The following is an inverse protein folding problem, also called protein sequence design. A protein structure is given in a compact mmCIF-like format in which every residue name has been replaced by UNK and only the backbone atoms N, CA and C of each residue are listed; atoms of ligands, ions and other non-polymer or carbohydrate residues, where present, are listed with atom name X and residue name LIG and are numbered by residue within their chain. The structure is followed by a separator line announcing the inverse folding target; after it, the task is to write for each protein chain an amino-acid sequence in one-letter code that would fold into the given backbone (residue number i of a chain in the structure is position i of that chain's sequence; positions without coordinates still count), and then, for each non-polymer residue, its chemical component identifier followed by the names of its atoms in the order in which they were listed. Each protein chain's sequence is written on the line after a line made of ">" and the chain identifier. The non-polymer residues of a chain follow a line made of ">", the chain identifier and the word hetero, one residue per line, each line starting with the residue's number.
data_IF_745999653851
#
_entry.id   IF_745999653851
#
_cell.length_a   1.000
_cell.length_b   1.000
_cell.length_c   1.000
_cell.angle_alpha   90.00
_cell.angle_beta   90.00
_cell.angle_gamma   90.00
#
_symmetry.space_group_name_H-M   'P 1'
#
loop_
_entity.id
_entity.type
_entity.pdbx_description
1 polymer ?
#
# COMPACT_ATOMS: atom_id res chain seq x y z
N UNK A 1 12.15 19.74 25.43
CA UNK A 1 13.15 19.21 25.65
C UNK A 1 14.44 20.39 25.86
N UNK A 2 15.14 21.38 25.05
CA UNK A 2 16.36 21.81 25.27
C UNK A 2 16.97 22.19 26.47
N UNK A 3 15.66 23.00 27.59
CA UNK A 3 15.43 23.25 28.75
C UNK A 3 16.11 22.19 29.64
N UNK A 4 15.27 20.92 29.81
CA UNK A 4 15.31 20.24 30.45
C UNK A 4 16.85 19.47 30.71
N UNK A 5 17.89 19.53 29.70
CA UNK A 5 18.54 19.09 29.23
C UNK A 5 19.78 19.88 29.77
N UNK A 6 19.83 21.01 29.35
CA UNK A 6 20.27 22.09 30.20
C UNK A 6 20.68 22.24 31.78
N UNK A 7 19.33 22.28 32.36
CA UNK A 7 19.34 21.89 33.83
C UNK A 7 20.18 20.45 34.06
N UNK A 8 19.86 19.89 33.48
CA UNK A 8 20.78 18.36 33.82
C UNK A 8 22.29 18.53 33.84
N UNK A 9 22.61 19.21 33.12
CA UNK A 9 24.05 19.52 32.73
C UNK A 9 24.48 20.83 34.08
N UNK A 10 24.05 21.38 34.43
CA UNK A 10 24.22 21.90 34.87
C UNK A 10 24.02 21.74 36.59
N UNK A 11 23.51 20.94 37.03
CA UNK A 11 23.62 19.96 38.23
C UNK A 11 24.52 18.79 38.47
N UNK A 12 24.51 18.28 36.86
CA UNK A 12 25.47 17.26 36.99
C UNK A 12 27.35 18.38 37.44
N UNK A 13 27.23 19.17 36.50
CA UNK A 13 28.67 20.00 36.74
C UNK A 13 28.95 20.72 38.14
N UNK A 14 27.67 20.87 38.88
CA UNK A 14 28.05 21.44 40.36
C UNK A 14 28.20 20.27 41.37
N UNK A 15 27.36 18.95 40.69
CA UNK A 15 27.59 17.50 42.02
C UNK A 15 29.24 17.27 41.65
N UNK A 16 29.97 16.93 40.37
CA UNK A 16 31.24 16.87 40.08
C UNK A 16 31.98 17.59 40.86
N UNK A 17 31.42 19.25 41.01
CA UNK A 17 32.55 19.91 41.42
C UNK A 17 32.55 19.76 42.95
N UNK A 18 31.00 19.64 43.68
CA UNK A 18 30.62 19.07 45.04
C UNK A 18 31.79 18.12 45.36
N UNK A 19 32.10 16.84 44.47
CA UNK A 19 32.63 15.95 44.73
C UNK A 19 34.96 15.86 44.83
N UNK A 20 35.27 16.60 43.86
CA UNK A 20 36.01 17.34 43.91
C UNK A 20 36.83 18.44 45.32
N UNK A 21 35.64 19.07 45.63
CA UNK A 21 35.78 19.72 46.99
C UNK A 21 35.77 18.91 48.37
N UNK A 22 34.82 17.76 48.39
CA UNK A 22 34.75 16.70 49.64
C UNK A 22 36.24 16.40 50.42
N UNK A 23 36.14 16.41 51.37
CA UNK A 23 37.77 16.37 52.36
C UNK A 23 37.62 14.85 52.16
N UNK A 24 36.72 14.08 52.82
CA UNK A 24 36.98 12.89 52.74
C UNK A 24 36.20 11.43 51.87
N UNK A 25 37.32 11.29 50.74
CA UNK A 25 37.24 10.38 49.68
C UNK A 25 37.54 8.81 50.35
N UNK A 26 37.52 8.41 51.17
CA UNK A 26 37.58 7.25 51.36
C UNK A 26 36.00 6.82 52.03
N UNK A 27 35.36 7.36 52.44
CA UNK A 27 34.00 7.57 52.06
C UNK A 27 33.03 6.36 51.80
N UNK A 28 32.24 5.46 52.36
CA UNK A 28 30.86 5.03 51.49
C UNK A 28 30.32 6.02 50.88
N UNK A 29 29.92 6.83 51.75
CA UNK A 29 29.06 8.18 50.63
C UNK A 29 29.84 8.81 49.44
N UNK A 30 30.94 8.92 49.69
CA UNK A 30 31.77 9.41 48.48
C UNK A 30 31.79 8.14 47.07
N UNK A 31 32.05 7.06 47.08
CA UNK A 31 31.91 6.22 46.64
C UNK A 31 30.44 5.86 45.62
N UNK A 32 29.13 6.10 46.50
CA UNK A 32 27.80 6.47 45.87
C UNK A 32 27.82 7.63 45.33
N UNK A 33 28.37 9.10 46.01
CA UNK A 33 28.25 9.64 44.66
C UNK A 33 29.41 9.85 43.83
N UNK A 34 30.18 9.53 43.69
CA UNK A 34 31.02 8.74 42.37
C UNK A 34 30.80 8.04 41.17
N UNK A 35 29.27 6.98 41.77
CA UNK A 35 28.77 6.00 40.86
C UNK A 35 27.90 6.82 40.45
N UNK A 36 26.87 7.84 41.33
CA UNK A 36 25.67 8.64 40.52
C UNK A 36 26.10 10.01 39.97
N UNK A 37 27.83 10.62 39.50
CA UNK A 37 28.20 10.97 38.72
C UNK A 37 28.20 10.42 37.41
N UNK A 38 29.20 9.08 37.51
CA UNK A 38 29.47 8.51 36.37
C UNK A 38 27.95 8.11 35.82
N UNK A 39 26.92 7.26 36.56
CA UNK A 39 25.89 7.23 35.64
C UNK A 39 24.97 8.55 34.53
N UNK A 40 25.01 9.36 35.66
CA UNK A 40 24.69 10.52 35.39
C UNK A 40 25.02 11.24 33.55
N UNK A 41 26.45 11.19 33.75
CA UNK A 41 27.60 11.56 32.54
C UNK A 41 27.15 10.22 31.22
N UNK A 42 26.87 9.09 31.58
CA UNK A 42 26.50 8.17 30.55
C UNK A 42 24.94 8.34 30.39
N UNK A 43 24.35 9.09 31.14
CA UNK A 43 22.62 9.41 30.27
C UNK A 43 22.74 10.39 29.65
N UNK A 44 23.50 11.31 29.89
CA UNK A 44 23.53 12.58 29.20
C UNK A 44 24.35 12.45 27.74
N UNK A 45 25.49 11.67 27.99
CA UNK A 45 26.27 11.67 26.56
C UNK A 45 25.29 10.44 25.76
N UNK A 46 24.23 9.97 26.36
CA UNK A 46 23.56 8.83 25.35
C UNK A 46 22.11 9.55 24.97
N UNK A 47 21.49 10.82 25.57
CA UNK A 47 20.90 11.34 25.56
C UNK A 47 21.34 12.67 24.30
N UNK A 48 22.22 13.14 24.28
CA UNK A 48 22.93 13.87 23.35
C UNK A 48 22.89 13.15 21.96
N UNK A 49 23.96 11.88 22.02
CA UNK A 49 24.56 11.27 20.75
C UNK A 49 23.11 10.24 19.83
N UNK A 50 22.27 10.02 21.12
CA UNK A 50 21.03 9.05 20.57
C UNK A 50 19.62 9.81 21.17
N UNK A 51 19.09 10.98 20.26
CA UNK A 51 18.09 11.65 21.35
C UNK A 51 16.65 11.22 20.73
N UNK A 52 16.69 9.99 19.97
CA UNK A 52 15.57 9.41 19.60
C UNK A 52 15.08 7.88 20.59
N UNK A 53 16.04 7.37 21.44
CA UNK A 53 16.01 6.99 22.22
C UNK A 53 15.15 7.07 23.49
N UNK A 54 14.83 8.81 24.36
CA UNK A 54 14.34 9.05 25.44
C UNK A 54 12.69 9.68 24.78
N UNK A 55 12.75 9.54 23.07
CA UNK A 55 10.87 9.73 22.73
C UNK A 55 10.55 9.16 23.09
N UNK A 56 9.90 9.22 24.55
CA UNK A 56 8.84 8.26 24.72
C UNK A 56 7.32 9.03 24.50
N UNK A 57 7.17 8.48 23.18
CA UNK A 57 5.65 8.65 22.38
C UNK A 57 4.54 9.05 23.98
N UNK A 58 3.94 9.97 24.32
CA UNK A 58 2.82 10.35 24.60
C UNK A 58 1.88 9.90 23.59
N UNK A 59 1.59 8.35 24.08
CA UNK A 59 0.33 8.12 23.13
C UNK A 59 -1.14 8.71 23.95
N UNK A 60 -1.82 9.41 22.88
CA UNK A 60 -2.82 10.05 23.29
C UNK A 60 -4.18 8.61 23.79
N UNK A 61 -4.49 8.36 24.84
CA UNK A 61 -5.20 6.87 24.77
C UNK A 61 -6.85 7.43 23.86
N UNK A 62 -6.91 6.89 23.00
CA UNK A 62 -8.43 6.39 22.39
C UNK A 62 -8.29 5.07 22.90
N UNK A 63 -9.28 5.11 23.67
CA UNK A 63 -9.93 3.82 23.92
C UNK A 63 -10.48 3.03 23.14
N UNK A 64 -10.27 1.94 22.62
CA UNK A 64 -10.01 1.10 21.97
C UNK A 64 -10.68 -0.21 22.58
N UNK A 65 -11.48 -0.50 22.58
CA UNK A 65 -12.31 -2.00 23.13
C UNK A 65 -11.25 -3.12 22.31
N UNK A 66 -11.14 -3.87 23.49
CA UNK A 66 -9.81 -4.95 23.32
C UNK A 66 -10.39 -6.07 21.78
N UNK A 67 -10.02 -6.29 20.93
CA UNK A 67 -10.12 -7.11 20.10
C UNK A 67 -8.54 -7.49 19.77
N UNK A 68 -8.48 -8.97 20.17
CA UNK A 68 -7.27 -9.80 19.59
C UNK A 68 -6.30 -8.95 18.77
N UNK A 69 -4.86 -9.26 19.71
CA UNK A 69 -3.67 -8.15 18.81
C UNK A 69 -3.16 -9.39 17.95
N UNK A 70 -3.72 -9.49 16.39
CA UNK A 70 -2.95 -9.36 15.62
C UNK A 70 -2.15 -7.84 15.10
N UNK A 71 -0.72 -8.05 14.50
CA UNK A 71 -0.12 -7.11 14.44
C UNK A 71 -0.16 -6.91 12.86
N UNK A 72 -1.83 -6.29 12.48
CA UNK A 72 -1.41 -6.14 11.13
C UNK A 72 -0.77 -5.11 10.26
N UNK A 73 0.38 -5.55 10.24
CA UNK A 73 1.34 -4.38 9.23
C UNK A 73 0.27 -3.49 8.42
N UNK A 74 0.35 -2.55 8.10
CA UNK A 74 -0.29 -1.75 7.34
C UNK A 74 0.03 -2.10 5.89
N UNK A 75 -1.37 -2.21 5.42
CA UNK A 75 -1.88 -3.09 4.46
C UNK A 75 -0.61 -2.26 2.95
N UNK A 76 -0.38 -2.75 2.45
CA UNK A 76 0.28 -1.70 1.27
C UNK A 76 -0.35 -0.87 0.83
N UNK A 77 -1.53 -1.27 -0.03
CA UNK A 77 -2.20 -0.61 -0.35
C UNK A 77 -2.28 0.88 0.71
N UNK A 78 -3.14 0.78 1.66
CA UNK A 78 -2.84 1.70 2.25
C UNK A 78 -1.73 2.97 2.84
N UNK A 79 -0.54 2.25 2.35
CA UNK A 79 0.83 3.31 2.44
C UNK A 79 0.54 3.70 1.15
N UNK A 80 0.38 3.62 -0.20
CA UNK A 80 0.16 4.28 -1.11
C UNK A 80 -1.50 5.35 -1.38
N UNK A 81 -2.04 4.74 -0.90
CA UNK A 81 -3.23 4.91 -0.99
C UNK A 81 -3.14 6.63 0.03
N UNK A 82 -2.07 6.54 1.01
CA UNK A 82 -1.91 7.73 1.91
C UNK A 82 -0.81 8.50 1.50
N UNK A 83 -0.15 8.15 0.24
CA UNK A 83 0.73 9.47 -0.64
C UNK A 83 -0.10 9.16 -1.57
N UNK A 84 -0.88 9.14 -1.76
CA UNK A 84 -1.93 9.22 -3.12
C UNK A 84 -2.54 10.58 -2.35
N UNK A 85 -3.14 10.52 -1.59
CA UNK A 85 -3.92 11.44 -0.31
C UNK A 85 -3.35 12.50 -0.47
N UNK A 86 -1.78 12.25 -0.34
CA UNK A 86 -0.93 13.38 0.44
C UNK A 86 -0.40 14.08 -1.17
N UNK A 87 -0.37 13.82 -2.07
CA UNK A 87 -0.23 14.44 -3.77
C UNK A 87 -1.47 15.27 -3.84
N UNK A 88 -2.74 14.75 -3.88
CA UNK A 88 -3.97 15.52 -3.75
C UNK A 88 -3.96 16.50 -3.52
N UNK A 89 -3.89 16.72 -1.80
CA UNK A 89 -3.93 17.76 -1.15
C UNK A 89 -2.51 18.56 -1.06
N UNK A 90 -1.65 18.37 -1.44
CA UNK A 90 -0.30 19.38 -2.02
C UNK A 90 -1.07 19.77 -3.29
N UNK A 91 -1.45 19.56 -3.86
CA UNK A 91 -1.81 20.04 -5.07
C UNK A 91 -2.83 20.61 -5.32
N UNK A 92 -3.52 21.17 -3.82
CA UNK A 92 -4.98 21.55 -3.54
C UNK A 92 -4.17 23.22 -3.02
N UNK A 93 -3.43 22.55 -2.65
CA UNK A 93 -2.92 24.04 -1.65
C UNK A 93 -1.96 24.68 -2.61
N UNK A 94 -1.58 24.04 -3.40
CA UNK A 94 -0.42 24.93 -4.69
C UNK A 94 -1.49 25.51 -5.55
N UNK A 95 -2.71 25.18 -6.03
CA UNK A 95 -3.85 26.09 -6.87
C UNK A 95 -4.15 27.26 -5.51
N UNK A 96 -4.18 27.30 -4.70
CA UNK A 96 -4.68 28.22 -3.48
C UNK A 96 -3.43 29.18 -3.62
N UNK A 97 -2.44 28.45 -3.42
CA UNK A 97 -1.23 29.57 -3.49
C UNK A 97 -0.86 29.85 -4.78
N UNK A 98 -1.13 29.96 -6.06
CA UNK A 98 -1.44 30.43 -7.29
C UNK A 98 -1.96 31.59 -7.41
N UNK A 99 -3.14 31.30 -6.71
CA UNK A 99 -4.61 32.73 -6.48
C UNK A 99 -5.20 31.95 -5.46
N UNK A 100 -5.40 32.92 -4.10
CA UNK A 100 -6.32 32.61 -3.09
C UNK A 100 -7.68 32.75 -3.17
N UNK A 101 -7.93 33.55 -4.42
CA UNK A 101 -9.51 33.31 -4.59
C UNK A 101 -9.91 32.14 -5.40
N UNK A 102 -8.82 30.73 -5.53
CA UNK A 102 -9.53 29.92 -5.83
C UNK A 102 -9.55 28.96 -5.14
N UNK A 103 -10.56 28.27 -5.28
CA UNK A 103 -11.51 26.59 -4.60
C UNK A 103 -10.71 25.56 -5.51
N UNK A 104 -10.75 24.41 -5.28
CA UNK A 104 -10.61 23.66 -6.31
C UNK A 104 -11.14 22.06 -6.32
N UNK A 105 -11.46 20.73 -6.40
CA UNK A 105 -11.91 20.00 -6.31
C UNK A 105 -11.48 18.83 -7.52
N UNK A 106 -10.89 17.53 -6.88
CA UNK A 106 -10.77 16.45 -8.08
C UNK A 106 -10.99 15.07 -7.85
N UNK A 107 -11.60 15.19 -8.98
CA UNK A 107 -12.52 13.91 -9.45
C UNK A 107 -11.86 13.26 -10.00
N UNK A 108 -12.61 11.79 -9.95
CA UNK A 108 -12.20 10.35 -10.58
C UNK A 108 -12.99 9.56 -11.26
N UNK A 109 -12.76 9.03 -12.38
CA UNK A 109 -13.85 8.47 -12.84
C UNK A 109 -14.34 7.30 -11.63
N UNK A 110 -15.55 7.26 -11.33
CA UNK A 110 -16.12 5.42 -10.86
C UNK A 110 -16.99 4.68 -11.35
N UNK A 111 -16.78 3.72 -12.21
CA UNK A 111 -17.24 3.25 -13.24
C UNK A 111 -18.44 2.23 -12.42
N UNK A 112 -18.13 2.10 -10.83
CA UNK A 112 -18.96 1.22 -10.80
C UNK A 112 -20.46 2.21 -10.12
N UNK A 113 -20.09 3.34 -10.21
CA UNK A 113 -21.45 4.25 -9.84
C UNK A 113 -21.57 5.24 -10.84
N UNK A 114 -21.39 4.94 -12.39
CA UNK A 114 -21.00 5.24 -12.90
C UNK A 114 -21.26 7.28 -13.22
N UNK A 115 -19.82 7.65 -12.65
CA UNK A 115 -19.78 9.22 -12.66
C UNK A 115 -18.57 9.50 -12.28
N UNK A 116 -18.44 10.36 -11.40
CA UNK A 116 -17.31 10.75 -10.36
C UNK A 116 -17.14 11.12 -9.47
N UNK A 117 -15.94 10.49 -8.65
CA UNK A 117 -16.13 10.54 -6.96
C UNK A 117 -14.89 11.56 -6.78
N UNK A 118 -15.34 12.14 -5.56
CA UNK A 118 -14.76 13.54 -5.19
C UNK A 118 -13.36 12.83 -4.71
N UNK A 119 -11.96 13.26 -4.84
CA UNK A 119 -11.23 12.33 -3.97
C UNK A 119 -10.78 13.64 -3.26
N UNK A 120 -10.79 14.68 -2.94
CA UNK A 120 -10.47 15.64 -2.51
C UNK A 120 -10.25 16.84 -3.18
N UNK A 121 -10.86 17.91 -2.18
CA UNK A 121 -11.58 19.52 -2.75
C UNK A 121 -11.05 20.37 -1.25
N UNK A 122 -10.64 21.56 -2.29
CA UNK A 122 -10.14 22.67 -0.60
C UNK A 122 -11.93 23.55 -0.52
N UNK A 123 -12.50 23.21 -0.94
CA UNK A 123 -13.88 23.79 -0.36
C UNK A 123 -14.94 23.19 -0.49
N UNK A 124 -15.33 23.21 0.76
CA UNK A 124 -16.47 21.76 0.88
C UNK A 124 -17.87 21.86 0.35
N UNK A 125 -18.32 22.56 -0.64
CA UNK A 125 -19.83 22.80 -1.16
C UNK A 125 -19.23 22.28 -2.59
N UNK A 126 -17.87 21.59 -2.87
CA UNK A 126 -18.04 20.53 -4.19
C UNK A 126 -18.38 19.27 -3.51
N UNK A 127 -19.61 18.54 -4.49
CA UNK A 127 -20.33 17.75 -4.61
C UNK A 127 -19.00 16.32 -4.04
N UNK A 128 -19.49 15.40 -3.45
CA UNK A 128 -18.62 14.06 -3.28
C UNK A 128 -18.94 13.19 -4.55
N UNK A 129 -19.67 13.39 -5.09
CA UNK A 129 -20.32 12.49 -6.06
C UNK A 129 -20.80 13.15 -7.10
N UNK A 130 -20.39 12.98 -8.80
CA UNK A 130 -21.04 14.09 -9.77
C UNK A 130 -21.48 12.83 -10.65
N UNK A 131 -22.38 12.63 -11.79
CA UNK A 131 -23.09 12.30 -12.27
C UNK A 131 -22.80 11.73 -13.85
N UNK A 132 -22.49 11.21 -14.63
CA UNK A 132 -21.57 11.15 -16.05
C UNK A 132 -22.26 11.97 -16.86
N UNK A 133 -23.51 12.36 -16.92
CA UNK A 133 -24.49 13.38 -17.61
C UNK A 133 -24.00 14.99 -17.07
N UNK A 134 -23.57 15.58 -16.34
CA UNK A 134 -23.00 16.20 -16.02
C UNK A 134 -22.27 17.25 -17.49
N UNK A 135 -23.14 18.29 -17.62
CA UNK A 135 -22.33 19.17 -18.85
C UNK A 135 -21.21 19.71 -18.76
N UNK A 136 -20.72 19.94 -17.85
CA UNK A 136 -19.60 21.02 -17.33
C UNK A 136 -18.42 19.78 -17.81
N UNK A 137 -18.15 18.20 -17.08
CA UNK A 137 -17.69 17.62 -17.31
C UNK A 137 -17.53 16.77 -18.20
N UNK A 138 -18.54 16.71 -18.66
CA UNK A 138 -18.67 16.20 -20.03
C UNK A 138 -17.99 16.76 -21.13
N UNK A 139 -18.24 18.16 -21.00
CA UNK A 139 -17.29 19.12 -22.01
C UNK A 139 -15.59 18.92 -21.49
N UNK A 140 -15.28 18.71 -20.60
CA UNK A 140 -13.85 19.23 -20.20
C UNK A 140 -13.28 17.43 -21.09
N UNK A 141 -14.12 16.51 -20.76
CA UNK A 141 -13.56 14.88 -21.17
C UNK A 141 -13.55 15.15 -22.49
N UNK A 142 -14.61 15.69 -23.07
CA UNK A 142 -14.75 15.36 -25.11
C UNK A 142 -13.56 16.40 -25.40
N UNK A 143 -13.44 17.75 -24.84
CA UNK A 143 -12.28 18.32 -25.20
C UNK A 143 -10.75 17.94 -24.94
N UNK A 144 -10.67 16.95 -23.91
CA UNK A 144 -9.59 16.28 -23.44
C UNK A 144 -8.14 17.80 -23.27
N UNK A 145 -8.95 19.13 -22.54
CA UNK A 145 -8.03 20.33 -22.90
C UNK A 145 -8.58 21.59 -21.22
N UNK A 146 -8.22 21.98 -20.73
CA UNK A 146 -8.21 22.85 -19.85
C UNK A 146 -9.58 23.60 -20.20
N UNK A 147 -10.66 23.42 -19.84
CA UNK A 147 -11.88 24.10 -20.18
C UNK A 147 -12.83 25.33 -19.57
N UNK A 148 -12.75 26.41 -19.99
CA UNK A 148 -13.43 27.65 -18.96
C UNK A 148 -15.13 27.59 -19.25
N UNK A 149 -15.60 28.03 -17.66
CA UNK A 149 -17.24 27.83 -18.04
C UNK A 149 -17.24 28.87 -17.06
N UNK A 150 -18.57 29.89 -17.66
CA UNK A 150 -18.52 31.33 -16.92
C UNK A 150 -20.80 31.00 -16.26
N UNK A 151 -20.89 30.94 -14.99
CA UNK A 151 -22.31 30.49 -15.20
C UNK A 151 -22.88 31.45 -15.57
N UNK A 152 -23.96 30.96 -16.64
CA UNK A 152 -24.96 31.38 -17.46
C UNK A 152 -26.13 30.91 -16.92
N UNK A 153 -27.31 30.92 -17.36
CA UNK A 153 -28.37 30.20 -17.59
C UNK A 153 -28.72 28.99 -18.59
N UNK A 154 -27.40 28.63 -19.22
CA UNK A 154 -27.24 27.65 -20.83
C UNK A 154 -26.67 26.44 -19.97
N UNK A 155 -25.80 26.95 -18.59
CA UNK A 155 -25.21 25.34 -18.25
C UNK A 155 -25.88 25.01 -16.64
N UNK A 156 -26.53 23.69 -16.77
CA UNK A 156 -27.20 23.12 -15.49
C UNK A 156 -26.56 22.66 -14.59
N UNK A 157 -25.34 22.17 -14.84
CA UNK A 157 -24.35 21.20 -14.27
C UNK A 157 -23.64 21.62 -13.23
N UNK A 158 -23.72 23.09 -13.01
CA UNK A 158 -23.78 23.84 -11.62
C UNK A 158 -23.70 23.13 -10.50
N UNK A 159 -25.29 23.13 -10.15
CA UNK A 159 -25.87 22.98 -8.98
C UNK A 159 -25.50 21.21 -8.58
N UNK A 160 -25.17 20.64 -9.52
CA UNK A 160 -24.48 18.90 -9.24
C UNK A 160 -23.17 19.26 -8.46
N UNK A 161 -22.29 20.24 -9.36
CA UNK A 161 -21.21 19.81 -8.81
C UNK A 161 -20.58 21.40 -7.66
N UNK A 162 -21.39 22.34 -7.19
CA UNK A 162 -21.31 23.29 -6.13
C UNK A 162 -22.42 23.23 -5.41
N UNK A 163 -23.35 22.13 -5.26
CA UNK A 163 -24.53 22.40 -4.80
C UNK A 163 -25.51 23.83 -5.37
N UNK A 164 -26.86 24.04 -4.93
CA UNK A 164 -27.60 24.60 -5.28
C UNK A 164 -27.59 26.03 -3.92
N UNK A 165 -27.09 27.28 -4.87
CA UNK A 165 -26.92 28.49 -4.36
C UNK A 165 -27.56 29.64 -5.27
N UNK A 166 -27.50 30.61 -4.51
CA UNK A 166 -27.59 32.01 -5.26
C UNK A 166 -26.93 32.66 -6.35
N UNK A 167 -27.11 32.37 -7.57
CA UNK A 167 -25.78 32.44 -8.62
C UNK A 167 -25.80 34.38 -9.08
N UNK A 168 -24.52 34.59 -8.90
CA UNK A 168 -24.49 35.91 -8.90
C UNK A 168 -23.94 36.54 -10.81
N UNK A 169 -23.44 35.31 -11.00
CA UNK A 169 -23.36 35.62 -12.83
C UNK A 169 -21.76 35.62 -13.46
N UNK A 170 -21.30 36.08 -12.31
CA UNK A 170 -19.56 36.18 -12.26
C UNK A 170 -19.23 35.03 -12.09
N UNK A 171 -19.53 34.48 -11.63
CA UNK A 171 -19.02 32.89 -11.34
C UNK A 171 -18.44 32.22 -12.04
N UNK A 172 -17.06 31.20 -11.86
CA UNK A 172 -16.20 30.90 -13.19
C UNK A 172 -15.82 29.39 -12.12
N UNK A 173 -15.95 28.14 -13.49
CA UNK A 173 -15.12 26.99 -13.07
C UNK A 173 -13.91 26.95 -14.37
N UNK A 174 -12.84 26.18 -14.27
CA UNK A 174 -12.25 25.96 -14.87
C UNK A 174 -11.66 24.26 -14.99
N UNK A 175 -12.67 23.66 -15.94
CA UNK A 175 -11.77 22.00 -15.91
C UNK A 175 -10.54 22.06 -16.71
N UNK A 176 -9.69 21.35 -15.79
CA UNK A 176 -8.61 20.55 -16.57
C UNK A 176 -8.78 19.15 -16.18
N UNK A 177 -7.90 18.37 -17.81
CA UNK A 177 -8.76 16.78 -17.18
C UNK A 177 -7.50 16.07 -16.97
N UNK A 178 -7.42 15.05 -16.27
CA UNK A 178 -6.42 14.23 -15.81
C UNK A 178 -6.21 12.84 -16.50
N UNK A 179 -5.12 12.87 -16.97
CA UNK A 179 -5.29 11.68 -17.65
C UNK A 179 -3.88 10.99 -17.31
N UNK A 180 -3.95 9.68 -17.87
CA UNK A 180 -2.95 8.39 -17.33
C UNK A 180 -3.12 7.40 -18.57
N UNK A 181 -1.90 7.45 -18.97
CA UNK A 181 -1.65 6.75 -20.26
C UNK A 181 -2.41 7.04 -21.59
N UNK A 182 -2.78 8.47 -21.76
CA UNK A 182 -3.62 8.99 -23.09
C UNK A 182 -4.98 9.00 -22.72
N UNK A 183 -5.69 8.67 -21.68
CA UNK A 183 -6.69 8.12 -21.09
C UNK A 183 -7.10 9.45 -20.12
N UNK A 184 -8.43 9.96 -20.01
CA UNK A 184 -8.65 10.45 -18.85
C UNK A 184 -8.99 9.50 -17.77
N UNK A 185 -8.81 9.95 -17.01
CA UNK A 185 -9.02 9.35 -15.65
C UNK A 185 -9.65 10.14 -14.16
N UNK A 186 -9.43 11.23 -14.99
CA UNK A 186 -10.01 12.45 -13.77
C UNK A 186 -10.16 13.66 -14.42
N UNK A 187 -10.95 14.64 -13.25
CA UNK A 187 -10.29 16.09 -13.78
C UNK A 187 -9.87 16.92 -12.54
N UNK A 188 -9.54 17.49 -12.71
CA UNK A 188 -9.06 19.36 -11.59
C UNK A 188 -10.29 19.77 -12.01
N UNK A 189 -11.25 20.58 -11.21
CA UNK A 189 -11.92 21.64 -11.72
C UNK A 189 -11.59 22.49 -10.34
N UNK A 190 -11.38 24.16 -10.64
CA UNK A 190 -11.48 24.75 -10.01
C UNK A 190 -12.18 26.05 -10.38
N UNK A 191 -12.85 26.52 -9.21
CA UNK A 191 -13.84 26.88 -8.96
C UNK A 191 -13.39 28.75 -8.55
N UNK A 192 -14.20 29.32 -9.23
CA UNK A 192 -13.85 31.01 -8.17
C UNK A 192 -14.97 31.94 -8.18
N UNK A 193 -15.49 33.25 -7.28
CA UNK A 193 -16.28 33.98 -7.55
C UNK A 193 -16.61 34.63 -9.05
N UNK A 194 -15.45 34.94 -9.30
CA UNK A 194 -15.33 36.08 -9.93
C UNK A 194 -14.53 36.05 -11.12
N UNK A 195 -14.64 36.20 -12.66
CA UNK A 195 -14.07 35.70 -13.85
C UNK A 195 -12.39 36.72 -13.75
N UNK A 196 -13.00 38.02 -13.12
CA UNK A 196 -11.69 38.61 -13.31
C UNK A 196 -10.07 38.39 -12.52
N UNK A 197 -10.50 37.51 -11.37
CA UNK A 197 -9.68 36.78 -10.42
C UNK A 197 -8.67 35.96 -11.39
N UNK A 198 -9.03 35.33 -12.88
CA UNK A 198 -7.73 34.68 -13.50
C UNK A 198 -6.58 35.73 -14.10
N UNK A 199 -5.80 35.98 -13.72
CA UNK A 199 -4.78 36.07 -14.78
C UNK A 199 -4.10 34.85 -15.58
N UNK A 200 -3.86 34.98 -17.38
CA UNK A 200 -3.26 34.15 -18.10
C UNK A 200 -2.23 33.10 -17.47
N UNK A 201 -1.47 33.57 -16.75
CA UNK A 201 -0.01 32.90 -15.75
C UNK A 201 -0.62 31.79 -15.48
N UNK A 202 -2.44 32.18 -14.74
CA UNK A 202 -2.70 31.54 -14.03
C UNK A 202 -3.14 29.95 -14.38
N UNK A 203 -3.74 29.72 -15.60
CA UNK A 203 -4.14 28.70 -16.23
C UNK A 203 -3.01 27.58 -16.79
N UNK A 204 -1.91 28.11 -16.83
CA UNK A 204 -0.85 27.37 -17.41
C UNK A 204 -0.26 26.41 -16.06
N UNK A 205 -0.42 27.62 -14.89
CA UNK A 205 0.13 26.85 -13.84
C UNK A 205 -0.66 25.68 -13.38
N UNK A 206 -1.98 26.32 -13.07
CA UNK A 206 -2.43 24.93 -12.84
C UNK A 206 -2.56 23.69 -13.77
N UNK A 207 -2.44 24.30 -15.16
CA UNK A 207 -2.28 22.71 -16.06
C UNK A 207 -1.46 22.01 -15.83
N UNK A 208 -0.38 22.45 -15.36
CA UNK A 208 1.19 21.87 -14.91
C UNK A 208 0.78 21.03 -14.04
N UNK A 209 0.22 21.73 -12.90
CA UNK A 209 -0.10 20.72 -11.68
C UNK A 209 -1.24 20.08 -11.88
N UNK A 210 -2.15 19.83 -12.74
CA UNK A 210 -2.80 18.50 -13.38
C UNK A 210 -2.05 17.53 -13.83
N UNK A 211 -1.25 18.03 -14.95
CA UNK A 211 -0.39 17.14 -14.98
C UNK A 211 0.37 15.95 -14.09
N UNK A 212 1.36 17.06 -12.57
CA UNK A 212 1.20 16.44 -11.90
C UNK A 212 0.90 15.02 -11.20
N UNK A 213 -0.58 15.68 -11.20
CA UNK A 213 -1.27 14.64 -10.45
C UNK A 213 -1.08 12.97 -11.64
N UNK A 214 -0.90 13.32 -12.99
CA UNK A 214 -1.06 12.12 -13.71
C UNK A 214 0.99 11.79 -13.52
N UNK A 215 2.00 12.72 -13.55
CA UNK A 215 3.30 12.12 -13.01
C UNK A 215 3.27 11.26 -11.82
N UNK A 216 2.23 11.77 -10.71
CA UNK A 216 2.93 11.06 -9.12
C UNK A 216 1.86 9.72 -9.29
N UNK A 217 0.90 9.72 -9.55
CA UNK A 217 0.35 8.39 -10.01
C UNK A 217 0.99 7.58 -10.33
N UNK A 218 2.03 7.40 -11.42
CA UNK A 218 2.64 6.53 -12.44
C UNK A 218 3.70 6.37 -11.22
N UNK A 219 4.41 7.59 -10.51
CA UNK A 219 5.65 7.18 -9.78
C UNK A 219 5.13 6.56 -8.45
N UNK A 220 3.66 6.26 -7.99
CA UNK A 220 3.30 5.45 -7.00
C UNK A 220 3.33 4.49 -7.29
N UNK A 221 2.51 3.93 -8.66
CA UNK A 221 2.60 2.80 -9.21
C UNK A 221 3.32 1.83 -9.24
N UNK A 222 4.85 2.77 -9.72
CA UNK A 222 6.03 2.29 -9.98
C UNK A 222 6.51 1.99 -8.38
N UNK A 223 6.26 2.27 -7.49
CA UNK A 223 7.04 2.58 -6.02
C UNK A 223 6.10 0.83 -5.79
N UNK A 224 5.03 1.20 -6.22
CA UNK A 224 4.01 0.30 -5.86
C UNK A 224 4.56 -1.58 -6.24
N UNK A 225 4.95 -1.70 -7.43
CA UNK A 225 5.37 -2.33 -8.30
C UNK A 225 7.39 -3.05 -7.03
N UNK A 226 7.63 -1.90 -7.03
CA UNK A 226 9.05 -2.19 -6.81
C UNK A 226 8.85 -2.72 -4.99
N UNK A 227 7.94 -1.93 -4.15
CA UNK A 227 7.74 -2.96 -2.52
C UNK A 227 7.25 -4.46 -2.76
N UNK A 228 6.39 -4.50 -3.23
CA UNK A 228 6.01 -5.80 -3.79
C UNK A 228 7.17 -6.76 -4.37
N UNK A 229 7.64 -6.30 -4.93
CA UNK A 229 9.25 -7.29 -5.26
C UNK A 229 10.08 -7.47 -4.38
N UNK A 230 10.55 -6.33 -3.68
CA UNK A 230 11.36 -6.21 -2.84
C UNK A 230 10.96 -7.33 -1.28
N UNK A 231 9.36 -7.07 -0.86
CA UNK A 231 9.11 -7.76 -0.37
C UNK A 231 8.94 -9.24 -0.62
N UNK A 232 8.84 -9.57 -1.84
CA UNK A 232 8.83 -11.08 -2.33
C UNK A 232 9.97 -11.57 -2.06
N UNK A 233 11.51 -10.81 -2.75
CA UNK A 233 12.98 -11.28 -2.26
C UNK A 233 12.75 -11.09 -1.30
N UNK A 234 12.76 -10.78 0.04
CA UNK A 234 12.97 -10.44 1.56
C UNK A 234 12.32 -11.49 2.16
N UNK A 235 10.97 -12.37 1.66
CA UNK A 235 10.40 -13.21 2.16
C UNK A 235 11.36 -14.43 1.77
N UNK A 236 12.08 -14.91 0.22
CA UNK A 236 12.33 -15.84 -0.17
C UNK A 236 13.39 -16.39 0.50
N UNK A 237 14.36 -14.65 0.90
CA UNK A 237 15.59 -14.31 1.41
C UNK A 237 15.92 -15.49 2.90
N UNK A 238 14.59 -14.65 3.96
CA UNK A 238 14.28 -15.51 5.22
C UNK A 238 13.81 -17.09 4.85
N UNK A 239 13.38 -17.43 3.58
CA UNK A 239 12.83 -18.88 3.57
C UNK A 239 14.46 -19.70 3.84
N UNK A 240 15.84 -18.92 3.11
CA UNK A 240 16.74 -19.74 2.75
C UNK A 240 17.44 -19.90 3.92
N UNK A 241 18.03 -18.20 4.67
CA UNK A 241 18.20 -18.15 6.02
C UNK A 241 17.50 -19.18 7.23
N UNK A 242 16.15 -19.72 6.58
CA UNK A 242 15.67 -20.50 7.81
C UNK A 242 15.37 -21.86 7.53
N UNK A 243 15.87 -22.45 6.09
CA UNK A 243 16.54 -24.14 5.88
C UNK A 243 18.03 -23.98 6.30
N UNK A 244 19.04 -22.77 6.33
CA UNK A 244 20.40 -23.14 6.83
C UNK A 244 20.42 -23.64 8.30
N UNK A 245 19.52 -23.46 8.68
CA UNK A 245 19.04 -23.42 10.44
C UNK A 245 18.79 -24.77 10.74
N UNK A 246 17.37 -24.88 10.13
CA UNK A 246 16.48 -25.81 10.53
C UNK A 246 16.39 -26.94 9.59
N UNK A 247 16.30 -28.21 10.15
CA UNK A 247 16.34 -29.61 9.27
C UNK A 247 15.23 -30.22 8.77
N UNK A 248 14.08 -29.76 9.50
CA UNK A 248 12.60 -30.56 9.38
C UNK A 248 12.14 -30.15 8.10
N UNK A 249 11.52 -31.25 7.32
CA UNK A 249 10.67 -30.83 5.87
C UNK A 249 9.55 -30.43 6.25
N UNK A 250 9.22 -30.64 7.50
CA UNK A 250 7.70 -30.19 7.77
C UNK A 250 7.99 -28.64 7.85
N UNK A 251 8.36 -27.76 8.62
CA UNK A 251 8.74 -26.29 8.72
C UNK A 251 9.13 -25.71 7.39
N UNK A 252 9.77 -26.28 6.91
CA UNK A 252 10.14 -25.91 4.85
C UNK A 252 8.73 -26.07 4.77
N UNK A 253 7.64 -27.23 4.50
CA UNK A 253 6.61 -27.00 4.13
C UNK A 253 5.85 -26.33 4.89
N UNK A 254 5.27 -25.55 5.71
CA UNK A 254 4.74 -24.76 6.35
C UNK A 254 5.43 -23.16 5.78
N UNK A 255 7.10 -22.99 5.12
CA UNK A 255 7.26 -21.58 5.28
C UNK A 255 7.06 -21.48 3.72
N UNK A 256 7.04 -22.14 2.87
CA UNK A 256 6.16 -22.58 1.54
C UNK A 256 5.03 -22.31 1.45
N UNK A 257 4.29 -23.01 2.19
CA UNK A 257 2.81 -22.84 2.87
C UNK A 257 2.26 -21.03 2.65
N UNK A 258 3.43 -20.66 3.82
CA UNK A 258 3.25 -18.85 4.04
C UNK A 258 3.04 -18.21 3.11
N UNK A 259 4.43 -18.45 2.73
CA UNK A 259 4.78 -17.72 1.16
C UNK A 259 3.56 -17.69 -0.21
N UNK A 260 3.26 -18.50 -0.36
CA UNK A 260 2.07 -18.99 -1.58
C UNK A 260 1.04 -18.31 -1.04
N UNK A 261 0.27 -18.57 0.31
CA UNK A 261 -0.92 -17.76 0.80
C UNK A 261 -0.46 -16.01 0.73
N UNK A 262 0.39 -15.80 0.80
CA UNK A 262 0.94 -14.31 1.15
C UNK A 262 0.85 -13.46 -0.22
N UNK A 263 1.02 -14.52 -1.59
CA UNK A 263 1.46 -13.85 -3.10
C UNK A 263 0.41 -14.28 -4.01
N UNK A 264 -0.46 -15.41 -3.96
CA UNK A 264 -1.38 -15.96 -4.57
C UNK A 264 -2.78 -16.44 -3.75
N UNK A 265 -3.83 -16.39 -4.41
CA UNK A 265 -5.13 -16.31 -4.12
C UNK A 265 -5.49 -17.78 -4.78
N UNK A 266 -5.82 -18.68 -4.20
CA UNK A 266 -6.08 -20.25 -4.54
C UNK A 266 -7.17 -20.89 -3.96
N UNK A 267 -7.76 -21.62 -4.21
CA UNK A 267 -9.14 -22.78 -3.53
C UNK A 267 -8.24 -24.12 -3.28
N UNK A 268 -6.99 -24.73 -3.70
CA UNK A 268 -6.18 -25.79 -2.86
C UNK A 268 -5.01 -25.64 -3.86
N UNK A 269 -3.74 -25.57 -2.65
CA UNK A 269 -2.30 -26.04 -3.44
C UNK A 269 -1.71 -27.40 -2.43
N UNK A 270 -1.40 -27.99 -3.93
CA UNK A 270 -0.98 -29.05 -3.49
C UNK A 270 0.98 -28.91 -3.91
N UNK A 271 1.62 -29.23 -2.92
CA UNK A 271 3.22 -30.01 -3.53
C UNK A 271 3.54 -31.37 -3.64
N UNK A 272 3.88 -31.61 -4.99
CA UNK A 272 3.99 -33.38 -4.88
C UNK A 272 5.51 -33.65 -5.52
N UNK A 273 6.00 -34.58 -4.52
CA UNK A 273 7.38 -35.58 -5.19
C UNK A 273 7.41 -36.78 -5.73
N UNK A 274 8.00 -36.66 -7.18
CA UNK A 274 7.73 -38.14 -7.66
C UNK A 274 8.81 -39.19 -6.18
N UNK A 275 8.13 -40.69 -6.74
CA UNK A 275 9.36 -41.95 -6.35
C UNK A 275 10.16 -41.55 -7.20
N UNK A 276 11.40 -42.60 -7.21
CA UNK A 276 12.54 -42.16 -7.81
C UNK A 276 12.66 -43.21 -9.05
N UNK A 277 11.54 -44.22 -9.80
CA UNK A 277 11.52 -44.57 -10.45
C UNK A 277 10.32 -43.80 -11.60
N UNK A 278 10.03 -42.64 -10.82
CA UNK A 278 9.14 -41.68 -11.46
C UNK A 278 7.55 -42.44 -12.47
N UNK A 279 7.03 -43.61 -11.14
CA UNK A 279 5.75 -43.89 -11.08
C UNK A 279 4.94 -43.79 -11.20
N UNK A 280 5.23 -43.34 -9.27
CA UNK A 280 4.18 -42.46 -8.97
C UNK A 280 4.43 -41.31 -7.55
N UNK A 281 3.91 -40.99 -7.79
CA UNK A 281 4.35 -39.38 -6.40
C UNK A 281 3.17 -39.57 -5.08
N UNK A 282 4.14 -38.66 -4.09
CA UNK A 282 3.32 -38.80 -3.14
C UNK A 282 2.92 -36.89 -2.79
N UNK A 283 1.64 -36.50 -2.44
CA UNK A 283 1.24 -35.32 -2.07
C UNK A 283 1.70 -35.04 -0.75
N UNK A 284 2.76 -33.87 -0.80
CA UNK A 284 3.73 -33.65 0.51
C UNK A 284 2.97 -32.32 1.26
N UNK A 285 2.44 -31.68 0.55
CA UNK A 285 1.90 -30.72 1.19
C UNK A 285 0.21 -30.33 0.83
N UNK A 286 -0.90 -30.43 1.32
CA UNK A 286 -2.25 -29.66 0.62
C UNK A 286 -2.25 -28.12 1.74
N UNK A 287 -2.87 -27.41 1.19
CA UNK A 287 -3.60 -26.70 1.19
C UNK A 287 -4.49 -25.60 0.86
N UNK A 288 -6.03 -24.90 1.30
CA UNK A 288 -6.81 -24.93 1.20
C UNK A 288 -7.88 -25.94 1.20
N UNK A 289 -8.76 -26.26 0.17
CA UNK A 289 -10.40 -27.59 0.15
C UNK A 289 -9.15 -29.14 0.27
N UNK A 290 -10.14 -29.16 1.58
CA UNK A 290 -9.65 -30.30 2.17
C UNK A 290 -10.16 -31.78 1.65
N UNK A 291 -11.51 -31.55 0.84
CA UNK A 291 -12.32 -33.02 0.76
C UNK A 291 -11.84 -34.25 -0.47
N UNK A 292 -10.83 -33.39 -1.42
CA UNK A 292 -10.27 -34.17 -2.39
C UNK A 292 -9.34 -34.83 -2.14
N UNK A 293 -7.83 -34.39 -1.93
CA UNK A 293 -6.79 -34.88 -1.28
C UNK A 293 -6.06 -34.70 -0.17
N UNK A 294 -5.26 -35.31 0.02
CA UNK A 294 -4.94 -34.88 1.53
C UNK A 294 -3.03 -35.44 1.44
N UNK A 295 -2.41 -34.90 2.76
CA UNK A 295 -0.89 -35.07 2.32
C UNK A 295 -0.73 -36.97 2.85
N UNK A 296 0.29 -36.97 2.26
CA UNK A 296 0.56 -38.61 1.93
C UNK A 296 -0.02 -39.47 1.40
N UNK A 297 -1.01 -39.14 0.61
CA UNK A 297 -1.74 -39.61 -0.29
C UNK A 297 -0.70 -39.97 -1.69
N UNK A 298 -0.81 -40.98 -2.36
CA UNK A 298 0.01 -41.66 -3.46
C UNK A 298 -1.18 -41.52 -4.69
N UNK A 299 -0.29 -41.63 -5.42
CA UNK A 299 -1.01 -41.51 -7.29
C UNK A 299 -0.15 -41.99 -8.78
N UNK A 300 -0.71 -42.65 -9.37
CA UNK A 300 0.05 -42.79 -10.40
C UNK A 300 0.49 -41.55 -11.08
N UNK A 301 1.83 -41.41 -11.32
CA UNK A 301 1.83 -40.12 -12.64
C UNK A 301 1.72 -40.61 -14.26
N UNK A 302 1.12 -41.28 -14.16
CA UNK A 302 0.56 -41.96 -15.54
C UNK A 302 -1.06 -41.29 -15.66
N UNK A 303 -1.07 -40.62 -17.09
CA UNK A 303 -2.79 -39.93 -16.66
C UNK A 303 -3.38 -39.13 -15.76
N UNK A 304 -2.37 -38.39 -15.04
CA UNK A 304 -2.26 -37.64 -14.03
C UNK A 304 -1.59 -36.06 -14.34
N UNK A 305 -2.37 -34.84 -14.20
CA UNK A 305 -2.14 -33.67 -14.84
C UNK A 305 -0.71 -33.12 -13.95
N UNK A 306 -0.72 -33.48 -12.88
CA UNK A 306 0.62 -33.45 -11.81
C UNK A 306 1.64 -34.35 -12.57
N UNK A 307 1.47 -35.46 -13.00
CA UNK A 307 2.26 -36.57 -13.87
C UNK A 307 2.78 -36.00 -15.08
N UNK A 308 1.66 -35.25 -15.71
CA UNK A 308 2.41 -34.66 -16.78
C UNK A 308 3.06 -33.48 -16.90
N UNK A 309 3.15 -32.64 -15.72
CA UNK A 309 4.12 -31.53 -15.45
C UNK A 309 5.63 -32.26 -14.94
N UNK A 310 5.78 -33.24 -14.13
CA UNK A 310 6.61 -33.64 -13.73
C UNK A 310 7.41 -34.66 -14.87
N UNK A 311 6.88 -34.95 -16.00
CA UNK A 311 7.18 -36.04 -17.10
C UNK A 311 7.98 -35.25 -18.14
N UNK A 312 6.76 -33.74 -18.06
CA UNK A 312 7.10 -32.93 -19.44
C UNK A 312 8.00 -32.24 -19.30
N UNK A 313 8.43 -31.64 -17.56
CA UNK A 313 9.33 -30.61 -17.18
C UNK A 313 8.70 -28.95 -17.41
N UNK A 314 7.87 -28.95 -17.98
CA UNK A 314 7.07 -27.19 -18.34
C UNK A 314 6.35 -27.32 -17.41
N UNK A 315 6.12 -25.44 -17.10
CA UNK A 315 5.21 -25.47 -16.72
C UNK A 315 3.42 -25.39 -17.31
N UNK A 316 2.89 -25.97 -16.50
CA UNK A 316 1.27 -25.62 -17.33
C UNK A 316 0.28 -24.59 -16.62
N UNK A 317 -0.11 -24.08 -17.53
CA UNK A 317 -1.25 -23.33 -16.49
C UNK A 317 -2.24 -23.18 -18.05
N UNK A 318 -3.25 -23.48 -17.25
CA UNK A 318 -4.50 -23.39 -17.78
C UNK A 318 -6.16 -23.07 -17.13
N UNK A 319 -7.02 -22.39 -17.88
CA UNK A 319 -7.81 -21.45 -16.93
C UNK A 319 -8.93 -22.39 -17.02
N UNK A 320 -8.89 -23.98 -18.44
CA UNK A 320 -9.93 -24.52 -18.69
C UNK A 320 -9.32 -25.95 -18.47
N UNK A 321 -8.29 -26.37 -18.02
CA UNK A 321 -7.83 -27.45 -18.01
C UNK A 321 -8.17 -28.96 -18.64
N UNK A 322 -9.63 -28.97 -18.69
CA UNK A 322 -10.60 -29.96 -18.60
C UNK A 322 -11.14 -30.28 -20.17
N UNK A 323 -10.92 -29.17 -20.73
CA UNK A 323 -11.35 -28.69 -22.18
C UNK A 323 -10.05 -29.21 -23.21
N UNK A 324 -9.13 -28.77 -22.69
CA UNK A 324 -7.92 -29.40 -22.96
C UNK A 324 -7.40 -30.67 -22.99
N UNK A 325 -7.19 -31.11 -21.91
CA UNK A 325 -7.55 -32.56 -21.15
C UNK A 325 -8.61 -33.65 -20.56
N UNK A 326 -9.36 -33.70 -21.79
CA UNK A 326 -10.55 -34.70 -21.06
C UNK A 326 -10.20 -35.77 -20.74
N UNK A 327 -9.10 -36.33 -20.92
CA UNK A 327 -9.31 -38.14 -20.50
C UNK A 327 -8.24 -38.15 -19.16
N UNK A 328 -7.68 -36.90 -18.36
CA UNK A 328 -6.70 -36.84 -17.50
C UNK A 328 -7.55 -36.35 -16.31
N UNK A 329 -6.84 -37.27 -14.87
CA UNK A 329 -7.47 -36.32 -13.64
C UNK A 329 -6.54 -35.39 -12.92
N UNK A 330 -6.85 -34.69 -12.18
CA UNK A 330 -5.89 -34.27 -11.00
C UNK A 330 -4.80 -34.73 -10.84
N UNK A 331 -5.04 -35.96 -10.07
CA UNK A 331 -4.32 -36.83 -9.23
C UNK A 331 -4.94 -38.22 -9.34
N UNK A 332 -6.17 -38.81 -9.83
CA UNK A 332 -6.94 -39.95 -10.38
C UNK A 332 -7.84 -39.79 -10.93
N UNK A 333 -7.99 -40.33 -11.94
CA UNK A 333 -9.41 -40.78 -12.93
C UNK A 333 -10.18 -40.47 -12.59
N UNK A 334 -12.00 -39.37 -13.21
CA UNK A 334 -12.90 -39.18 -12.71
C UNK A 334 -12.69 -37.92 -11.53
N UNK A 335 -12.05 -37.38 -10.88
CA UNK A 335 -11.70 -35.93 -9.91
C UNK A 335 -12.32 -35.08 -10.56
N UNK A 336 -12.91 -34.55 -11.82
CA UNK A 336 -13.43 -33.90 -12.51
C UNK A 336 -14.72 -33.44 -11.82
N UNK A 337 -15.45 -35.15 -11.59
CA UNK A 337 -16.82 -35.28 -11.41
C UNK A 337 -17.59 -35.18 -9.98
N UNK A 338 -16.24 -35.63 -9.44
CA UNK A 338 -16.51 -35.08 -7.89
C UNK A 338 -16.20 -33.60 -7.22
N UNK A 339 -14.97 -33.09 -7.86
CA UNK A 339 -14.50 -32.00 -7.36
C UNK A 339 -14.31 -30.98 -8.89
N UNK A 340 -14.46 -29.57 -8.87
CA UNK A 340 -14.47 -28.53 -10.33
C UNK A 340 -13.62 -27.53 -10.21
N UNK A 341 -12.81 -27.99 -10.35
CA UNK A 341 -11.39 -26.78 -10.21
C UNK A 341 -11.28 -26.49 -11.82
N UNK A 342 -11.17 -25.33 -12.41
CA UNK A 342 -11.48 -24.86 -13.91
C UNK A 342 -9.66 -24.36 -13.89
N UNK A 343 -9.21 -23.89 -12.88
CA UNK A 343 -7.80 -23.06 -13.43
C UNK A 343 -7.18 -23.76 -12.51
N UNK A 344 -6.00 -24.17 -13.40
CA UNK A 344 -4.57 -24.56 -12.61
C UNK A 344 -3.45 -24.75 -13.11
N UNK A 345 -2.36 -23.95 -12.69
CA UNK A 345 -1.18 -23.63 -12.08
C UNK A 345 -0.49 -24.59 -11.99
N UNK A 346 0.22 -25.41 -12.59
CA UNK A 346 1.26 -26.37 -12.02
C UNK A 346 2.87 -26.23 -13.00
N UNK A 347 3.72 -26.28 -11.80
CA UNK A 347 4.79 -25.53 -12.04
C UNK A 347 6.47 -26.94 -11.26
N UNK A 348 6.90 -27.71 -12.20
CA UNK A 348 7.94 -28.97 -12.18
C UNK A 348 8.98 -28.46 -11.00
N UNK A 349 9.04 -28.88 -10.08
CA UNK A 349 10.14 -29.02 -8.99
C UNK A 349 11.70 -29.51 -9.56
N UNK A 350 12.71 -28.97 -9.47
CA UNK A 350 13.95 -29.95 -10.22
C UNK A 350 14.63 -29.85 -8.79
N UNK A 351 15.65 -30.51 -8.70
CA UNK A 351 16.59 -30.44 -8.01
C UNK A 351 18.18 -30.16 -8.20
N UNK A 352 17.88 -29.32 -9.18
CA UNK A 352 19.13 -28.91 -9.93
C UNK A 352 18.46 -28.21 -11.28
N UNK A 353 19.13 -26.44 -10.90
CA UNK A 353 18.89 -25.86 -12.49
C UNK A 353 20.41 -25.29 -12.36
#
# INVERSE_FOLDING_TARGET
>A
MPFYRQIAVLLLFFLILFIFIYPNQNSFIYLILKGVAIGGLVVIFISFAFPQVFKIREIQKVDIEDSEIGLKEPSFSMYVKTQYKRLLLQILDLVKNVNAKFSAGIYMIDSDNKGYTCQEKSYPDFSDFIETDNEIIAEIVKKRKPSLFKKSNKNTGWDELLGSRTWRGSETIIGFPVLYDENIVGVLIVYMDHFSSILDRDQEIIERLSQFITHGMEDLEHMETLMIDNQFNFRLANLFDQFEVKSDESELFESIRSICRSFFQYDKLTIVLSSEDKEEAVIKLVDGLLDDANEGMEFKIQNSLHGKVIQDNTVFCSNSWFDEYPNMGRFKSGDMNEHNFMSVLSIPLRSDG
#
